data_IF_526381085525
#
_entry.id   IF_526381085525
#
_cell.length_a   1.000
_cell.length_b   1.000
_cell.length_c   1.000
_cell.angle_alpha   90.00
_cell.angle_beta   90.00
_cell.angle_gamma   90.00
#
_symmetry.space_group_name_H-M   'P 1'
#
loop_
_entity.id
_entity.type
_entity.pdbx_description
1 polymer ?
#
# COMPACT_ATOMS: atom_id res chain seq x y z
N UNK A 1 8.64 -8.14 3.13
CA UNK A 1 9.35 -6.93 3.72
C UNK A 1 8.56 -5.36 2.50
N UNK A 2 7.83 -4.06 3.26
CA UNK A 2 7.51 -3.18 2.89
C UNK A 2 8.26 -2.30 3.74
N UNK A 3 8.50 -1.19 2.41
CA UNK A 3 8.68 0.78 3.58
C UNK A 3 8.35 1.36 2.56
N UNK A 4 8.00 2.08 3.80
CA UNK A 4 6.96 3.53 3.15
C UNK A 4 7.69 4.39 3.72
N UNK A 5 7.94 5.63 2.95
CA UNK A 5 8.62 6.84 3.05
C UNK A 5 7.65 8.04 2.78
N UNK A 6 7.25 9.12 3.52
CA UNK A 6 5.99 9.96 3.15
C UNK A 6 7.29 11.02 2.85
N UNK A 7 6.30 12.05 1.51
CA UNK A 7 7.52 12.70 0.43
C UNK A 7 6.57 14.06 0.30
N UNK A 8 7.20 15.27 0.73
CA UNK A 8 6.40 16.55 0.73
C UNK A 8 6.36 16.63 -1.13
N UNK A 9 5.69 18.17 -0.89
CA UNK A 9 4.92 18.14 -2.23
C UNK A 9 6.16 18.90 -3.24
N UNK A 10 7.17 19.42 -2.24
CA UNK A 10 7.80 19.74 -3.02
C UNK A 10 9.40 19.22 -3.64
N UNK A 11 8.88 17.31 -3.44
CA UNK A 11 10.22 16.98 -3.82
C UNK A 11 10.13 16.37 -5.02
N UNK A 12 11.44 16.46 -5.76
CA UNK A 12 11.24 15.97 -7.32
C UNK A 12 10.36 14.57 -7.72
N UNK A 13 10.67 14.07 -6.91
CA UNK A 13 9.78 12.40 -7.52
C UNK A 13 8.29 13.03 -7.59
N UNK A 14 7.45 13.85 -6.75
CA UNK A 14 6.18 14.71 -6.86
C UNK A 14 6.45 15.34 -7.93
N UNK A 15 6.95 16.16 -7.94
CA UNK A 15 7.02 17.04 -9.49
C UNK A 15 6.64 16.37 -10.35
N UNK A 16 7.81 15.45 -10.54
CA UNK A 16 8.08 14.52 -11.99
C UNK A 16 6.83 13.76 -12.14
N UNK A 17 6.24 13.47 -10.85
CA UNK A 17 4.98 12.42 -11.21
C UNK A 17 3.52 13.37 -11.78
N UNK A 18 3.56 15.10 -11.33
CA UNK A 18 2.55 15.33 -11.47
C UNK A 18 2.64 15.94 -12.93
N UNK A 19 4.02 16.28 -13.11
CA UNK A 19 4.35 16.68 -14.90
C UNK A 19 4.07 15.88 -16.06
N UNK A 20 4.69 14.12 -15.38
CA UNK A 20 4.15 13.29 -16.13
C UNK A 20 2.39 12.85 -16.55
N UNK A 21 1.41 13.71 -15.58
CA UNK A 21 0.25 13.48 -15.73
C UNK A 21 -0.26 14.49 -15.86
N UNK A 22 0.38 15.75 -16.54
CA UNK A 22 0.00 16.85 -16.99
C UNK A 22 -0.89 17.66 -15.65
N UNK A 23 -0.50 17.70 -14.20
CA UNK A 23 -0.99 18.44 -13.76
C UNK A 23 -0.12 19.43 -13.30
N UNK A 24 0.01 20.70 -12.80
CA UNK A 24 0.29 21.39 -12.17
C UNK A 24 0.83 20.89 -10.58
N UNK A 25 1.90 20.68 -10.45
CA UNK A 25 2.79 19.87 -9.03
C UNK A 25 2.23 21.24 -7.68
N UNK A 26 1.87 22.60 -7.97
CA UNK A 26 1.27 23.36 -6.94
C UNK A 26 0.26 22.97 -6.32
N UNK A 27 -0.50 21.89 -7.11
CA UNK A 27 -1.57 21.28 -6.54
C UNK A 27 -1.67 20.42 -5.60
N UNK A 28 -0.56 19.73 -5.48
CA UNK A 28 0.20 18.19 -5.15
C UNK A 28 0.26 18.55 -3.50
N UNK A 29 -0.31 18.13 -2.56
CA UNK A 29 0.13 17.86 -0.82
C UNK A 29 1.35 16.82 -0.83
N UNK A 30 1.62 16.46 -1.89
CA UNK A 30 3.30 15.32 -0.92
C UNK A 30 2.78 14.03 -1.45
N UNK A 31 3.35 13.07 -1.21
CA UNK A 31 2.95 11.66 -1.40
C UNK A 31 3.76 10.47 -0.66
N UNK A 32 3.99 9.10 -1.55
CA UNK A 32 4.60 8.55 -0.71
C UNK A 32 5.85 7.89 -2.15
N UNK A 33 7.18 7.17 -1.26
CA UNK A 33 7.97 6.10 -2.01
C UNK A 33 7.63 4.90 -1.14
N UNK A 34 7.31 3.80 -1.94
CA UNK A 34 7.29 2.46 -1.87
C UNK A 34 8.05 1.25 -2.16
N UNK A 35 8.29 0.86 -1.27
CA UNK A 35 9.41 -0.86 -1.53
C UNK A 35 8.66 -1.52 -0.90
N UNK A 36 8.70 -3.11 -1.71
CA UNK A 36 8.40 -3.93 -1.08
C UNK A 36 9.54 -5.25 -1.81
N UNK A 37 9.60 -6.45 -0.59
CA UNK A 37 10.87 -7.68 -1.53
C UNK A 37 9.27 -8.48 -0.44
N UNK A 38 8.70 -9.43 -1.23
CA UNK A 38 8.07 -10.51 -1.10
C UNK A 38 8.77 -11.74 -1.36
N UNK A 39 8.80 -12.52 -0.47
CA UNK A 39 8.76 -14.50 -0.69
C UNK A 39 7.95 -15.15 -0.74
N UNK A 40 8.13 -16.09 -1.14
CA UNK A 40 6.50 -17.19 -1.18
C UNK A 40 7.24 -18.37 -0.99
N UNK A 41 6.86 -19.30 0.01
CA UNK A 41 7.39 -20.44 0.50
C UNK A 41 7.28 -21.51 -0.90
N UNK A 42 6.44 -20.81 -1.93
CA UNK A 42 6.53 -22.25 -2.54
C UNK A 42 7.49 -21.25 -4.21
N UNK A 43 8.23 -19.99 -4.04
CA UNK A 43 9.37 -19.88 -4.91
C UNK A 43 10.23 -20.48 -5.02
N UNK A 44 10.48 -21.02 -6.76
CA UNK A 44 11.85 -21.29 -6.78
C UNK A 44 13.01 -20.55 -7.43
N UNK A 45 14.02 -20.91 -6.90
CA UNK A 45 15.19 -19.91 -6.90
C UNK A 45 15.19 -19.52 -7.93
N UNK A 46 15.10 -17.51 -7.73
CA UNK A 46 15.44 -16.95 -8.66
C UNK A 46 14.11 -16.01 -8.86
N UNK A 47 12.94 -16.31 -8.70
CA UNK A 47 12.15 -15.69 -8.33
C UNK A 47 11.63 -14.54 -7.76
N UNK A 48 12.14 -13.23 -7.74
CA UNK A 48 12.55 -12.16 -6.76
C UNK A 48 11.21 -10.69 -6.86
N UNK A 49 10.09 -11.12 -5.87
CA UNK A 49 8.99 -10.25 -5.98
C UNK A 49 9.56 -8.64 -5.22
N UNK A 50 10.75 -8.46 -5.93
CA UNK A 50 11.02 -6.58 -6.10
C UNK A 50 10.18 -5.49 -6.55
N UNK A 51 9.89 -4.69 -6.05
CA UNK A 51 9.32 -3.37 -6.61
C UNK A 51 9.24 -2.49 -6.02
N UNK A 52 9.07 -1.33 -6.40
CA UNK A 52 8.91 0.15 -6.14
C UNK A 52 7.70 1.24 -6.72
N UNK A 53 7.06 1.80 -6.31
CA UNK A 53 6.33 2.27 -7.04
C UNK A 53 6.44 4.22 -6.06
N UNK A 54 6.32 4.71 -6.86
CA UNK A 54 5.89 6.17 -6.45
C UNK A 54 4.38 6.97 -6.49
N UNK A 55 3.83 7.59 -5.41
CA UNK A 55 2.05 8.00 -6.07
C UNK A 55 2.62 9.34 -5.07
N UNK A 56 1.71 10.47 -6.45
CA UNK A 56 1.38 11.84 -5.38
C UNK A 56 -0.15 11.90 -5.30
N UNK A 57 -0.60 12.71 -3.85
CA UNK A 57 -1.74 13.17 -3.89
C UNK A 57 -2.15 14.46 -4.30
N UNK A 58 -3.58 14.60 -5.16
CA UNK A 58 -3.89 16.15 -5.43
C UNK A 58 -5.55 16.27 -4.76
N UNK A 59 -5.39 16.84 -3.98
CA UNK A 59 -6.61 17.35 -3.67
C UNK A 59 -7.73 17.75 -4.51
N UNK A 60 -9.02 17.54 -4.27
CA UNK A 60 -10.15 18.06 -5.09
C UNK A 60 -9.97 19.57 -4.27
N UNK A 61 -10.76 20.84 -4.99
CA UNK A 61 -10.57 22.38 -4.72
C UNK A 61 -11.40 22.54 -3.29
N UNK A 62 -12.13 21.99 -3.11
CA UNK A 62 -12.88 22.19 -1.47
C UNK A 62 -13.05 21.09 -0.70
N UNK A 63 -12.30 19.65 -1.57
CA UNK A 63 -12.59 18.25 -0.78
C UNK A 63 -11.26 17.83 -0.65
N UNK A 64 -10.67 18.47 0.60
CA UNK A 64 -8.88 17.44 1.33
C UNK A 64 -9.26 16.44 1.19
N UNK A 65 -10.47 15.70 1.82
CA UNK A 65 -10.71 14.74 2.08
C UNK A 65 -10.25 13.29 1.03
N UNK A 66 -10.79 14.05 -0.06
CA UNK A 66 -10.72 13.13 -1.32
C UNK A 66 -9.86 14.16 -2.49
N UNK A 67 -9.61 12.97 -3.80
CA UNK A 67 -8.82 13.95 -5.07
C UNK A 67 -8.09 12.65 -6.17
N UNK A 68 -7.58 12.86 -6.44
CA UNK A 68 -6.33 12.32 -7.50
C UNK A 68 -5.38 11.79 -7.06
N UNK A 69 -5.30 10.15 -6.89
CA UNK A 69 -4.14 9.15 -6.73
C UNK A 69 -3.49 9.50 -8.26
N UNK A 70 -2.25 10.11 -8.29
CA UNK A 70 -1.23 10.06 -9.25
C UNK A 70 -0.02 8.80 -9.39
N UNK A 71 0.58 8.20 -10.09
CA UNK A 71 1.19 7.12 -9.85
C UNK A 71 2.07 7.01 -11.31
N UNK A 72 3.32 6.70 -11.11
CA UNK A 72 4.09 6.32 -12.29
C UNK A 72 3.86 5.09 -13.39
N UNK A 73 3.28 4.44 -12.82
CA UNK A 73 2.51 3.33 -13.40
C UNK A 73 1.27 2.51 -12.87
N UNK A 74 0.46 2.35 -13.87
CA UNK A 74 -0.33 1.77 -12.88
C UNK A 74 -0.34 -0.50 -12.53
N UNK A 75 -1.23 -1.15 -11.67
CA UNK A 75 -1.27 -2.22 -11.58
C UNK A 75 -1.28 -3.25 -12.35
N UNK A 76 -1.72 -2.95 -13.81
CA UNK A 76 -1.89 -4.05 -14.59
C UNK A 76 -1.85 -3.45 -16.08
N UNK A 77 -1.72 -2.15 -15.95
CA UNK A 77 -1.56 -1.55 -17.24
C UNK A 77 -0.24 -0.56 -17.48
N UNK A 78 0.23 -0.47 -18.50
CA UNK A 78 1.64 0.60 -18.41
C UNK A 78 1.35 2.04 -19.00
N UNK A 79 0.33 2.15 -19.32
CA UNK A 79 -0.88 3.69 -19.19
C UNK A 79 -0.99 4.37 -18.26
N UNK A 80 -0.42 5.51 -18.18
CA UNK A 80 -1.00 6.32 -16.68
C UNK A 80 -2.21 6.74 -16.50
N UNK A 81 -2.92 5.86 -15.63
CA UNK A 81 -4.06 5.93 -14.93
C UNK A 81 -3.79 7.24 -13.64
N UNK A 82 -5.09 8.11 -13.77
CA UNK A 82 -5.23 8.82 -12.38
C UNK A 82 -6.66 8.07 -11.54
N UNK A 83 -5.73 7.75 -10.54
CA UNK A 83 -6.63 6.68 -9.45
C UNK A 83 -7.53 7.70 -9.11
N UNK A 84 -8.62 7.67 -7.87
CA UNK A 84 -9.12 8.64 -6.88
C UNK A 84 -8.59 7.81 -5.27
N UNK A 85 -8.49 9.08 -4.74
CA UNK A 85 -8.27 8.44 -3.48
C UNK A 85 -9.35 9.09 -2.33
N UNK A 86 -9.91 8.92 -1.37
CA UNK A 86 -10.80 9.05 -0.43
C UNK A 86 -10.37 8.97 0.63
N UNK A 87 -10.64 9.45 2.25
CA UNK A 87 -10.98 9.43 3.31
C UNK A 87 -12.20 9.16 3.47
N UNK A 88 -12.30 7.58 4.34
CA UNK A 88 -13.70 7.38 4.43
C UNK A 88 -14.30 7.50 6.17
N UNK A 89 -15.28 7.82 6.26
CA UNK A 89 -16.22 8.73 7.42
C UNK A 89 -15.24 7.22 9.30
N UNK A 90 -14.89 6.41 9.04
CA UNK A 90 -13.94 5.86 9.97
C UNK A 90 -12.44 6.61 9.77
N UNK A 91 -12.15 7.23 9.06
CA UNK A 91 -10.56 7.36 9.09
C UNK A 91 -9.74 6.60 8.15
N UNK A 92 -10.32 5.73 7.53
CA UNK A 92 -9.59 4.41 6.24
C UNK A 92 -9.79 5.33 5.50
N UNK A 93 -7.95 4.81 4.40
CA UNK A 93 -7.79 5.31 3.01
C UNK A 93 -8.36 4.68 2.23
N UNK A 94 -9.20 5.08 1.13
CA UNK A 94 -10.05 4.08 0.19
C UNK A 94 -9.17 4.63 -1.23
N UNK A 95 -8.57 3.51 -2.06
CA UNK A 95 -8.09 3.95 -3.21
C UNK A 95 -8.60 3.11 -4.39
N UNK A 96 -9.22 3.82 -5.10
CA UNK A 96 -9.52 3.68 -6.45
C UNK A 96 -9.45 3.22 -7.71
N UNK A 97 -8.94 2.86 -8.56
CA UNK A 97 -8.17 2.96 -10.23
C UNK A 97 -9.53 2.30 -10.73
N UNK A 98 -9.73 2.81 -12.30
CA UNK A 98 -10.09 2.11 -13.02
C UNK A 98 -9.36 2.60 -14.61
N UNK A 99 -9.51 1.15 -15.11
CA UNK A 99 -9.17 0.85 -16.08
C UNK A 99 -10.43 0.88 -17.15
N UNK A 100 -10.08 0.47 -18.39
CA UNK A 100 -11.13 -0.03 -19.67
C UNK A 100 -11.97 -1.26 -19.41
N UNK A 101 -10.91 -2.02 -18.69
CA UNK A 101 -11.20 -3.69 -18.71
C UNK A 101 -11.34 -4.04 -17.09
N UNK A 102 -11.06 -3.02 -16.15
CA UNK A 102 -10.08 -3.72 -14.94
C UNK A 102 -10.75 -2.47 -14.13
N UNK A 103 -11.35 -2.92 -12.75
CA UNK A 103 -11.01 -1.83 -11.42
C UNK A 103 -10.13 -2.40 -10.45
N UNK A 104 -9.89 -1.73 -9.78
CA UNK A 104 -9.16 -1.89 -8.97
C UNK A 104 -9.79 -0.98 -6.96
N UNK A 105 -10.18 -1.71 -6.34
CA UNK A 105 -10.77 -0.70 -4.85
C UNK A 105 -9.80 -1.32 -3.95
N UNK A 106 -8.98 -0.53 -3.06
CA UNK A 106 -8.26 -1.02 -1.82
C UNK A 106 -8.54 0.18 -1.08
N UNK A 107 -8.99 -0.59 0.48
CA UNK A 107 -8.86 -0.07 1.40
C UNK A 107 -8.11 -0.12 2.73
N UNK A 108 -7.37 0.84 3.06
CA UNK A 108 -6.71 0.91 4.15
C UNK A 108 -6.73 1.78 5.68
N UNK A 109 -6.40 1.02 6.45
CA UNK A 109 -6.54 1.54 8.10
C UNK A 109 -5.98 1.05 9.04
N UNK A 110 -5.68 1.72 9.63
CA UNK A 110 -4.74 1.56 11.28
C UNK A 110 -5.53 1.18 12.42
N UNK A 111 -5.62 -0.26 12.72
CA UNK A 111 -6.72 -0.88 14.11
C UNK A 111 -5.78 -0.04 15.19
N UNK A 112 -3.78 0.27 14.74
CA UNK A 112 -3.61 1.15 16.27
C UNK A 112 -2.05 1.46 15.35
N UNK A 113 -1.47 1.81 16.04
CA UNK A 113 -0.37 2.67 15.49
C UNK A 113 0.71 1.84 14.96
N UNK A 114 0.65 0.65 15.04
CA UNK A 114 1.70 -0.25 14.67
C UNK A 114 1.32 -1.58 13.61
N UNK A 115 -0.26 -1.55 13.39
CA UNK A 115 -0.57 -2.36 12.72
C UNK A 115 -1.88 -2.05 11.71
N UNK A 116 -1.46 -1.58 10.33
CA UNK A 116 -2.14 -1.11 9.00
C UNK A 116 -3.10 -2.70 8.89
N UNK A 117 -4.12 -2.97 8.50
CA UNK A 117 -5.20 -3.65 7.72
C UNK A 117 -4.98 -3.22 6.58
N UNK A 118 -5.35 -4.04 5.52
CA UNK A 118 -5.46 -3.88 3.95
C UNK A 118 -6.73 -4.68 3.50
N UNK A 119 -7.87 -4.13 2.48
CA UNK A 119 -8.50 -5.05 1.82
C UNK A 119 -8.56 -4.72 0.01
N UNK A 120 -8.17 -5.63 -0.39
CA UNK A 120 -8.67 -5.37 -1.70
C UNK A 120 -9.94 -5.79 -2.93
N UNK A 121 -10.21 -5.21 -3.68
CA UNK A 121 -11.09 -6.13 -4.52
C UNK A 121 -10.60 -5.92 -6.20
N UNK A 122 -9.62 -6.53 -7.12
CA UNK A 122 -9.63 -6.03 -8.60
C UNK A 122 -10.61 -7.29 -9.13
N UNK A 123 -11.51 -6.47 -9.74
CA UNK A 123 -12.39 -6.71 -11.01
C UNK A 123 -12.10 -7.04 -12.19
N UNK A 124 -12.39 -7.93 -13.00
CA UNK A 124 -11.85 -7.92 -14.53
C UNK A 124 -12.86 -8.52 -14.84
N UNK A 125 -13.55 -7.28 -16.15
CA UNK A 125 -14.60 -7.51 -16.77
C UNK A 125 -14.33 -9.00 -18.26
N UNK A 126 -15.30 -9.52 -17.98
CA UNK A 126 -14.81 -11.45 -18.24
C UNK A 126 -14.74 -12.29 -17.74
N UNK A 127 -13.98 -11.93 -16.77
CA UNK A 127 -13.01 -12.83 -16.21
C UNK A 127 -13.05 -13.05 -14.40
N UNK A 128 -12.37 -13.78 -13.73
CA UNK A 128 -12.05 -14.16 -12.40
C UNK A 128 -12.25 -12.46 -11.50
N UNK A 129 -13.03 -12.19 -10.13
CA UNK A 129 -12.93 -10.91 -8.90
C UNK A 129 -11.82 -12.14 -8.35
N UNK A 130 -10.59 -11.00 -7.92
CA UNK A 130 -9.78 -11.16 -6.47
C UNK A 130 -10.26 -10.58 -5.94
N UNK A 131 -10.17 -10.76 -4.52
CA UNK A 131 -9.93 -10.30 -2.54
C UNK A 131 -8.86 -10.21 -2.38
N UNK A 132 -8.36 -9.73 -1.38
CA UNK A 132 -7.48 -9.87 -0.82
C UNK A 132 -7.17 -9.44 0.77
N UNK A 133 -6.74 -9.74 1.31
CA UNK A 133 -6.67 -9.04 2.92
C UNK A 133 -5.15 -9.41 3.44
N UNK A 134 -4.19 -8.55 3.54
CA UNK A 134 -3.60 -8.15 4.39
C UNK A 134 -3.56 -7.25 6.19
N UNK A 135 -2.50 -7.68 6.98
CA UNK A 135 -2.22 -7.39 7.83
C UNK A 135 -1.03 -7.60 7.97
N UNK A 136 -0.69 -5.51 8.33
CA UNK A 136 1.18 -5.06 8.24
C UNK A 136 1.55 -4.57 9.08
N UNK A 137 2.68 -5.24 10.09
CA UNK A 137 3.03 -4.87 11.37
C UNK A 137 4.07 -3.94 11.03
N UNK A 138 4.18 -2.98 11.81
CA UNK A 138 5.07 -1.94 11.99
C UNK A 138 6.45 -2.53 12.49
N UNK A 139 7.56 -3.10 11.53
CA UNK A 139 8.77 -3.63 12.63
C UNK A 139 9.50 -2.12 13.51
N UNK A 140 9.67 -2.84 14.51
CA UNK A 140 10.18 -1.72 15.61
C UNK A 140 11.60 -1.26 15.03
N UNK A 141 12.19 -0.36 14.80
CA UNK A 141 12.77 0.46 14.77
C UNK A 141 13.91 -0.29 15.27
N UNK A 142 14.91 -0.59 13.84
CA UNK A 142 16.25 -1.73 14.14
C UNK A 142 17.42 -1.06 14.74
N UNK A 143 16.44 -0.60 16.72
CA UNK A 143 17.82 -0.44 17.52
C UNK A 143 18.09 -2.67 17.31
N UNK A 144 19.98 -2.45 17.79
CA UNK A 144 20.57 -3.62 18.01
C UNK A 144 19.12 -4.18 18.90
N UNK A 145 18.27 -5.59 18.79
CA UNK A 145 17.80 -6.38 20.03
C UNK A 145 18.64 -6.31 21.08
N UNK A 146 17.58 -5.66 22.13
CA UNK A 146 18.21 -5.72 23.34
C UNK A 146 18.97 -6.74 23.59
N UNK A 147 20.11 -7.07 24.65
CA UNK A 147 20.65 -8.46 25.04
C UNK A 147 19.79 -8.62 25.61
N UNK A 148 19.21 -10.15 25.21
CA UNK A 148 17.95 -10.56 25.93
C UNK A 148 16.97 -10.49 25.08
N UNK A 149 16.83 -10.73 23.62
CA UNK A 149 15.85 -11.35 22.69
C UNK A 149 16.01 -12.55 22.05
N UNK A 150 15.38 -13.82 22.79
CA UNK A 150 15.06 -14.64 22.86
C UNK A 150 13.85 -14.92 21.71
N UNK A 151 14.76 -14.96 20.23
CA UNK A 151 13.83 -16.00 19.18
C UNK A 151 13.09 -16.96 19.22
N UNK A 152 13.79 -18.06 19.68
CA UNK A 152 12.77 -19.42 20.04
C UNK A 152 11.25 -18.91 20.92
N UNK A 153 11.58 -18.04 22.29
CA UNK A 153 10.45 -17.65 22.94
C UNK A 153 9.61 -16.76 22.39
N UNK A 154 9.87 -15.79 20.98
CA UNK A 154 8.89 -15.50 19.69
C UNK A 154 8.13 -16.23 19.14
N UNK A 155 9.19 -17.30 18.77
CA UNK A 155 8.37 -18.16 17.75
C UNK A 155 7.28 -19.33 18.99
N UNK A 156 7.71 -19.30 19.76
CA UNK A 156 6.70 -20.22 20.36
C UNK A 156 5.61 -19.46 21.22
N UNK A 157 5.30 -17.98 21.62
CA UNK A 157 4.23 -17.26 21.82
C UNK A 157 3.71 -16.72 20.29
N UNK A 158 4.55 -16.92 19.40
CA UNK A 158 3.23 -16.85 17.93
C UNK A 158 2.76 -18.16 17.43
N UNK A 159 3.18 -19.30 18.09
CA UNK A 159 2.86 -20.89 18.09
C UNK A 159 1.62 -20.80 18.75
N UNK A 160 1.80 -20.23 20.16
CA UNK A 160 0.66 -20.48 21.06
C UNK A 160 -0.37 -19.63 20.50
N UNK A 161 -0.01 -18.41 20.15
CA UNK A 161 -1.11 -17.19 19.41
C UNK A 161 -1.62 -17.60 18.37
N UNK A 162 -1.42 -18.77 17.45
CA UNK A 162 -1.98 -19.04 16.05
C UNK A 162 -2.99 -20.55 16.87
N UNK A 163 -2.74 -20.99 18.36
CA UNK A 163 -3.88 -22.05 18.16
C UNK A 163 -5.04 -20.69 18.89
N UNK A 164 -4.60 -19.69 18.76
CA UNK A 164 -6.35 -18.86 19.43
C UNK A 164 -7.00 -18.04 18.30
N UNK A 165 -6.75 -18.48 17.66
CA UNK A 165 -7.26 -17.70 16.03
C UNK A 165 -8.16 -18.37 15.92
N UNK A 166 -9.84 -17.88 16.26
CA UNK A 166 -10.77 -18.54 15.43
C UNK A 166 -11.46 -18.58 14.54
N UNK A 167 -10.03 -18.41 13.03
CA UNK A 167 -10.50 -18.61 11.65
C UNK A 167 -9.98 -20.08 11.66
N UNK A 168 -10.39 -21.03 11.72
CA UNK A 168 -10.07 -22.61 11.26
C UNK A 168 -9.99 -22.77 9.93
N UNK A 169 -8.72 -22.22 9.64
CA UNK A 169 -8.03 -23.01 8.27
C UNK A 169 -6.54 -22.82 8.54
#
# INVERSE_FOLDING_TARGET
QISVEALPADHEKIVEICKLHEIDPALAVGGAFVQWQGEMAWDRDNENHVGTTVFALVPDEDEPRRGRLLRERGYAEIVPVVGRYEMDDEGGLVLVTEYETMSSIERFWFVNPNLRMRTSVVKRFGGFNTASFCAESRLADSSPAPAGYDKAKAEEIFQIGSQHTAFGW
#
